data_IF_380958086497
#
_entry.id   IF_380958086497
#
_cell.length_a   1.000
_cell.length_b   1.000
_cell.length_c   1.000
_cell.angle_alpha   90.00
_cell.angle_beta   90.00
_cell.angle_gamma   90.00
#
_symmetry.space_group_name_H-M   'P 1'
#
loop_
_entity.id
_entity.type
_entity.pdbx_description
1 polymer ?
#
# COMPACT_ATOMS: atom_id res chain seq x y z
N UNK A 1 -21.76 -22.80 15.43
CA UNK A 1 -20.45 -22.46 14.35
C UNK A 1 -20.72 -21.02 14.05
N UNK A 2 -19.81 -20.03 14.95
CA UNK A 2 -19.70 -18.44 14.78
C UNK A 2 -18.43 -18.52 13.48
N UNK A 3 -19.39 -17.65 12.51
CA UNK A 3 -18.27 -17.19 11.55
C UNK A 3 -17.61 -15.41 12.31
N UNK A 4 -16.40 -16.07 12.44
CA UNK A 4 -15.56 -15.01 12.98
C UNK A 4 -15.13 -14.23 11.47
N UNK A 5 -15.96 -12.88 11.55
CA UNK A 5 -15.64 -12.29 10.32
C UNK A 5 -14.56 -11.49 10.82
N UNK A 6 -13.26 -12.17 10.23
CA UNK A 6 -12.23 -11.37 10.19
C UNK A 6 -11.66 -10.45 9.19
N UNK A 7 -12.46 -9.77 9.37
CA UNK A 7 -12.40 -8.31 8.52
C UNK A 7 -10.77 -7.85 8.40
N UNK A 8 -10.08 -8.43 9.49
CA UNK A 8 -8.79 -7.85 9.22
C UNK A 8 -8.11 -9.06 8.32
N UNK A 9 -8.02 -8.04 6.84
CA UNK A 9 -7.15 -8.41 6.02
C UNK A 9 -5.65 -8.32 6.42
N UNK A 10 -5.32 -9.43 6.66
CA UNK A 10 -4.18 -10.21 7.24
C UNK A 10 -3.30 -9.17 5.91
N UNK A 11 -2.29 -8.69 6.56
CA UNK A 11 -1.22 -7.96 5.63
C UNK A 11 -0.31 -9.49 5.23
N UNK A 12 -0.57 -10.40 4.41
CA UNK A 12 0.22 -11.57 4.21
C UNK A 12 1.44 -10.82 4.04
N UNK A 13 2.70 -11.07 4.36
CA UNK A 13 3.90 -11.03 3.79
C UNK A 13 3.76 -11.60 2.19
N UNK A 14 4.10 -10.82 1.00
CA UNK A 14 4.21 -10.85 -0.49
C UNK A 14 2.95 -10.70 -1.21
N UNK A 15 1.58 -9.89 -0.46
CA UNK A 15 1.07 -9.73 -1.13
C UNK A 15 0.79 -8.75 -2.08
N UNK A 16 0.53 -8.05 -3.27
CA UNK A 16 0.63 -7.28 -3.80
C UNK A 16 -0.53 -6.01 -3.60
N UNK A 17 0.09 -4.48 -3.81
CA UNK A 17 -0.86 -3.83 -3.33
C UNK A 17 -2.14 -4.07 -4.39
N UNK A 18 -3.43 -3.75 -3.41
CA UNK A 18 -4.69 -3.48 -4.19
C UNK A 18 -4.69 -2.02 -4.98
N UNK A 19 -5.18 -1.87 -6.53
CA UNK A 19 -5.83 -0.34 -6.46
C UNK A 19 -6.04 0.44 -5.68
N UNK A 20 -7.02 0.35 -5.04
CA UNK A 20 -7.64 0.80 -3.96
C UNK A 20 -6.35 1.32 -3.01
N UNK A 21 -5.51 0.84 -2.59
CA UNK A 21 -4.21 1.04 -1.80
C UNK A 21 -3.14 1.95 -2.35
N UNK A 22 -2.97 1.72 -4.10
CA UNK A 22 -2.56 2.91 -4.92
C UNK A 22 -2.85 3.69 -4.49
N UNK A 23 -4.15 3.96 -5.30
CA UNK A 23 -5.10 5.63 -5.18
C UNK A 23 -5.12 6.03 -3.68
N UNK A 24 -4.85 5.23 -2.54
CA UNK A 24 -4.71 5.77 -0.94
C UNK A 24 -3.36 6.53 -1.07
N UNK A 25 -1.96 5.51 -1.35
CA UNK A 25 -0.85 6.06 -1.42
C UNK A 25 -0.10 7.39 -2.68
N UNK A 26 -1.27 7.29 -3.55
CA UNK A 26 -1.05 8.45 -4.32
C UNK A 26 -1.46 10.23 -3.43
N UNK A 27 -2.87 9.64 -3.19
CA UNK A 27 -3.82 10.81 -2.77
C UNK A 27 -2.59 11.51 -0.87
N UNK A 28 -2.48 10.16 -0.12
CA UNK A 28 -1.22 10.89 0.84
C UNK A 28 -0.03 11.38 0.46
N UNK A 29 0.76 11.04 -0.54
CA UNK A 29 1.57 11.61 -1.26
C UNK A 29 1.77 13.04 -1.75
N UNK A 30 0.30 13.42 -2.44
CA UNK A 30 -0.19 14.49 -2.12
C UNK A 30 -0.15 15.33 -1.25
N UNK A 31 -1.00 14.61 -0.40
CA UNK A 31 -0.97 15.41 0.81
C UNK A 31 0.30 15.41 1.87
N UNK A 32 1.53 15.32 1.51
CA UNK A 32 3.15 15.19 1.71
C UNK A 32 3.49 14.45 2.58
N UNK A 33 2.69 13.57 2.97
CA UNK A 33 2.72 12.11 4.17
C UNK A 33 4.45 11.67 3.50
N UNK A 34 5.19 11.18 4.58
CA UNK A 34 6.04 10.25 4.51
C UNK A 34 5.61 8.81 3.78
N UNK A 35 7.01 8.07 3.28
CA UNK A 35 6.05 6.71 2.71
C UNK A 35 6.09 5.90 4.32
N UNK A 36 6.81 6.02 5.83
CA UNK A 36 6.63 5.29 6.58
C UNK A 36 5.31 5.67 7.61
N UNK A 37 5.02 7.05 7.27
CA UNK A 37 3.51 7.41 7.59
C UNK A 37 2.65 6.48 7.05
N UNK A 38 2.24 6.62 5.38
CA UNK A 38 1.68 5.96 4.57
C UNK A 38 1.53 5.06 5.02
N UNK A 39 2.91 3.46 5.38
CA UNK A 39 3.03 2.10 5.39
C UNK A 39 2.13 2.17 7.14
N UNK A 40 1.93 2.78 7.76
CA UNK A 40 1.38 2.97 9.02
C UNK A 40 -0.26 2.80 8.69
N UNK A 41 -0.27 4.16 8.27
CA UNK A 41 -2.08 3.69 8.04
C UNK A 41 -2.63 2.78 7.20
N UNK A 42 -1.91 2.36 6.28
CA UNK A 42 -1.94 0.96 5.06
C UNK A 42 -1.67 -0.36 5.69
N UNK A 43 -0.81 -0.42 6.92
CA UNK A 43 -0.50 -2.05 7.66
C UNK A 43 0.55 -2.27 7.00
N UNK A 44 0.88 -1.42 6.29
CA UNK A 44 2.30 -2.15 4.94
C UNK A 44 3.44 -2.02 5.66
N UNK A 45 4.31 -3.15 4.97
CA UNK A 45 6.08 -2.60 4.83
C UNK A 45 6.37 -1.85 4.47
N UNK A 46 7.28 -0.02 4.71
CA UNK A 46 7.29 0.72 4.04
C UNK A 46 8.18 0.50 2.92
N UNK A 47 8.65 -0.73 2.63
CA UNK A 47 9.56 -1.07 1.37
C UNK A 47 8.46 -1.32 0.82
N UNK A 48 7.18 -1.63 0.48
CA UNK A 48 6.00 -2.01 0.00
C UNK A 48 5.67 -0.71 -0.96
N UNK A 49 5.72 0.49 0.13
CA UNK A 49 4.96 1.74 -0.05
C UNK A 49 6.32 2.26 -1.05
N UNK A 50 7.63 2.37 -0.74
CA UNK A 50 8.50 2.79 -1.66
C UNK A 50 8.79 2.07 -3.33
N UNK A 51 8.35 0.96 -3.39
CA UNK A 51 8.12 0.52 -4.71
C UNK A 51 7.00 0.82 -5.52
N UNK A 52 6.21 0.90 -4.49
CA UNK A 52 4.73 1.16 -5.81
C UNK A 52 5.06 2.59 -6.12
N UNK A 53 5.59 3.62 -5.06
CA UNK A 53 6.19 5.27 -5.83
C UNK A 53 6.62 5.09 -6.98
N UNK A 54 8.06 3.89 -6.96
CA UNK A 54 9.08 4.12 -8.11
C UNK A 54 8.46 3.19 -9.30
N UNK A 55 7.19 2.45 -8.88
CA UNK A 55 6.77 1.89 -10.03
C UNK A 55 6.06 2.66 -10.65
N UNK A 56 5.02 3.48 -10.21
CA UNK A 56 4.07 4.47 -10.63
C UNK A 56 5.19 5.44 -11.58
N UNK A 57 6.30 5.97 -10.95
CA UNK A 57 7.34 6.70 -11.55
C UNK A 57 7.84 6.17 -12.99
N UNK A 58 8.14 5.21 -12.67
CA UNK A 58 9.20 4.77 -13.86
C UNK A 58 8.03 4.36 -15.18
N UNK A 59 8.13 5.11 -16.06
CA UNK A 59 7.44 5.02 -17.85
C UNK A 59 8.20 3.39 -18.33
N UNK A 60 7.59 2.43 -18.19
CA UNK A 60 7.97 1.29 -19.33
C UNK A 60 8.59 1.84 -20.49
N UNK A 61 9.65 1.90 -21.00
CA UNK A 61 10.35 2.45 -22.27
C UNK A 61 10.21 1.07 -22.40
N UNK A 62 9.29 0.86 -24.04
CA UNK A 62 9.39 -0.87 -24.88
C UNK A 62 10.33 -0.66 -25.47
#
# INVERSE_FOLDING_TARGET
>A
MTYLNNNTKRNIKGSHLSEKEMILIEAYKGEGYSNRQIAKKLGRCHQTINNAVKKASVIQKR
#
